data_IF_453124096446
#
_entry.id   IF_453124096446
#
_cell.length_a   1.000
_cell.length_b   1.000
_cell.length_c   1.000
_cell.angle_alpha   90.00
_cell.angle_beta   90.00
_cell.angle_gamma   90.00
#
_symmetry.space_group_name_H-M   'P 1'
#
loop_
_entity.id
_entity.type
_entity.pdbx_description
1 polymer ?
#
# COMPACT_ATOMS: atom_id res chain seq x y z
N UNK A 1 -8.53 -0.45 -21.18
CA UNK A 1 -7.08 0.60 -21.43
C UNK A 1 -6.58 1.25 -20.20
N UNK A 2 -7.53 1.64 -19.41
CA UNK A 2 -7.15 2.67 -18.23
C UNK A 2 -6.23 1.88 -17.10
N UNK A 3 -6.50 0.41 -16.85
CA UNK A 3 -5.73 -0.46 -15.96
C UNK A 3 -4.16 -0.13 -16.06
N UNK A 4 -3.38 -0.63 -17.13
CA UNK A 4 -1.99 -0.50 -17.46
C UNK A 4 -1.62 0.76 -17.47
N UNK A 5 -2.07 2.26 -18.12
CA UNK A 5 -2.16 3.21 -17.79
C UNK A 5 -2.22 4.28 -16.33
N UNK A 6 -2.99 3.04 -15.74
CA UNK A 6 -2.74 3.33 -14.06
C UNK A 6 -1.64 3.42 -13.76
N UNK A 7 -1.54 1.74 -13.94
CA UNK A 7 0.31 1.38 -13.32
C UNK A 7 1.15 2.02 -13.65
N UNK A 8 1.99 2.57 -14.91
CA UNK A 8 2.33 3.30 -15.39
C UNK A 8 2.45 4.49 -15.01
N UNK A 9 1.27 4.78 -14.00
CA UNK A 9 1.43 6.38 -13.89
C UNK A 9 2.27 6.00 -11.99
N UNK A 10 2.20 4.58 -11.34
CA UNK A 10 2.72 4.28 -10.17
C UNK A 10 4.28 4.53 -10.45
N UNK A 11 5.21 4.26 -11.98
CA UNK A 11 6.42 4.39 -11.57
C UNK A 11 6.61 5.56 -11.38
N UNK A 12 5.63 6.66 -11.65
CA UNK A 12 6.34 8.26 -11.41
C UNK A 12 6.38 8.27 -10.29
N UNK A 13 5.85 7.66 -9.14
CA UNK A 13 5.55 7.91 -7.78
C UNK A 13 7.03 7.58 -7.21
N UNK A 14 7.48 6.02 -7.89
CA UNK A 14 8.91 4.90 -6.92
C UNK A 14 10.34 6.21 -7.90
N UNK A 15 10.28 6.65 -8.82
CA UNK A 15 11.05 7.21 -9.37
C UNK A 15 11.70 8.77 -8.73
N UNK A 16 9.92 9.40 -8.40
CA UNK A 16 10.37 10.35 -7.55
C UNK A 16 10.95 10.58 -5.88
N UNK A 17 10.84 9.07 -5.42
CA UNK A 17 11.49 8.51 -4.24
C UNK A 17 12.88 7.81 -4.28
N UNK A 18 12.98 7.63 -5.21
CA UNK A 18 14.53 6.95 -5.88
C UNK A 18 14.96 8.42 -6.10
N UNK A 19 15.04 9.55 -6.52
CA UNK A 19 15.39 10.63 -6.70
C UNK A 19 15.69 11.63 -5.59
N UNK A 20 14.29 11.88 -4.79
CA UNK A 20 14.85 12.27 -3.51
C UNK A 20 15.61 12.13 -2.49
N UNK A 21 15.41 10.34 -2.45
CA UNK A 21 16.51 9.74 -1.89
C UNK A 21 17.94 9.45 -1.96
N UNK A 22 18.21 9.79 -3.29
CA UNK A 22 20.09 9.86 -3.77
C UNK A 22 20.25 11.53 -3.51
N UNK A 23 19.27 12.14 -3.39
CA UNK A 23 19.43 13.78 -3.04
C UNK A 23 19.91 13.73 -1.45
N UNK A 24 19.12 13.56 -1.15
CA UNK A 24 18.96 13.72 0.30
C UNK A 24 20.25 12.54 1.21
N UNK A 25 20.61 11.40 0.75
CA UNK A 25 21.53 10.89 1.08
C UNK A 25 23.28 11.14 1.15
N UNK A 26 23.13 11.42 -0.27
CA UNK A 26 24.50 12.59 -0.69
C UNK A 26 24.55 14.04 0.30
N UNK A 27 23.43 14.17 0.30
CA UNK A 27 23.66 15.64 1.14
C UNK A 27 24.15 15.22 2.75
N UNK A 28 23.17 14.34 3.07
CA UNK A 28 23.45 13.72 4.81
C UNK A 28 24.56 13.60 4.87
N UNK A 29 25.49 12.53 4.37
CA UNK A 29 26.09 12.04 4.48
C UNK A 29 27.37 12.93 4.37
N UNK A 30 27.20 13.97 3.28
CA UNK A 30 28.68 14.97 3.38
C UNK A 30 28.53 15.74 4.34
N UNK A 31 27.13 16.28 4.82
CA UNK A 31 27.88 17.08 5.51
C UNK A 31 27.37 16.29 7.42
N UNK A 32 27.20 15.14 7.33
CA UNK A 32 27.49 14.34 8.54
C UNK A 32 28.48 14.17 8.75
N UNK A 33 29.65 13.87 7.86
CA UNK A 33 30.89 13.38 7.48
C UNK A 33 31.75 14.95 8.12
N UNK A 34 31.38 16.38 7.10
CA UNK A 34 31.79 17.47 7.52
C UNK A 34 31.54 17.75 8.58
N UNK A 35 30.33 18.41 9.06
CA UNK A 35 30.01 18.54 10.52
C UNK A 35 30.09 17.36 12.33
N UNK A 36 30.71 16.20 11.55
CA UNK A 36 30.79 15.15 12.75
C UNK A 36 29.70 14.57 13.40
N UNK A 37 28.46 14.85 12.53
CA UNK A 37 27.37 14.34 13.10
C UNK A 37 26.83 12.59 12.74
N UNK A 38 27.16 11.92 13.81
CA UNK A 38 26.73 10.02 13.52
C UNK A 38 25.46 10.13 13.60
N UNK A 39 24.71 11.28 13.69
CA UNK A 39 23.06 11.13 13.64
C UNK A 39 22.38 11.42 12.53
N UNK A 40 22.74 12.29 11.54
CA UNK A 40 23.11 12.84 10.10
C UNK A 40 23.53 11.84 9.46
N UNK A 41 24.67 11.27 9.59
CA UNK A 41 25.40 9.71 9.18
C UNK A 41 24.29 8.88 9.13
N UNK A 42 23.68 8.38 10.16
CA UNK A 42 22.70 7.19 10.21
C UNK A 42 21.52 7.41 9.42
N UNK A 43 20.81 8.48 9.35
CA UNK A 43 19.69 9.22 8.74
C UNK A 43 20.15 8.98 7.30
N UNK A 44 21.64 9.52 6.69
CA UNK A 44 22.18 9.27 5.29
C UNK A 44 22.04 8.06 4.40
N UNK A 45 22.88 7.03 5.55
CA UNK A 45 22.68 5.35 5.60
C UNK A 45 21.47 4.61 5.35
N UNK A 46 20.36 5.49 6.04
CA UNK A 46 19.06 4.59 5.94
C UNK A 46 18.23 4.65 5.08
N UNK A 47 18.60 6.37 4.14
CA UNK A 47 18.14 6.56 2.82
C UNK A 47 18.58 5.85 2.01
N UNK A 48 19.88 5.43 1.81
CA UNK A 48 20.21 4.59 1.13
C UNK A 48 19.93 3.08 0.86
N UNK A 49 19.63 2.69 1.68
CA UNK A 49 18.70 1.57 2.21
C UNK A 49 17.65 1.72 1.97
N UNK A 50 16.46 2.49 1.35
CA UNK A 50 15.24 2.94 1.01
C UNK A 50 15.19 3.34 -0.17
N UNK A 51 16.71 3.64 -0.94
CA UNK A 51 16.34 3.19 -2.51
C UNK A 51 16.82 1.95 -3.36
N UNK A 52 16.82 0.85 -1.97
CA UNK A 52 17.14 -0.39 -2.36
C UNK A 52 15.65 -0.74 -2.01
N UNK A 53 14.34 -0.27 -1.29
CA UNK A 53 13.04 -1.09 -1.19
C UNK A 53 12.20 -0.32 -2.38
N UNK A 54 12.74 0.99 -2.75
CA UNK A 54 12.07 1.78 -3.46
C UNK A 54 12.46 1.39 -4.66
N UNK A 55 13.62 0.79 -5.27
CA UNK A 55 14.02 0.21 -6.80
C UNK A 55 13.33 -1.47 -6.69
N UNK A 56 12.89 -2.37 -5.00
CA UNK A 56 12.28 -3.24 -5.08
C UNK A 56 10.39 -3.08 -5.35
N UNK A 57 10.18 -2.01 -4.94
CA UNK A 57 8.89 -1.05 -5.66
C UNK A 57 8.50 -1.19 -6.79
N UNK A 58 9.20 -0.78 -7.51
CA UNK A 58 9.71 -0.08 -9.04
C UNK A 58 9.31 -1.60 -9.52
N UNK A 59 10.39 -2.56 -9.31
CA UNK A 59 10.60 -3.77 -10.12
C UNK A 59 9.34 -4.19 -9.63
N UNK A 60 8.39 -4.23 -8.98
CA UNK A 60 7.21 -5.19 -8.72
C UNK A 60 6.58 -4.39 -9.27
N UNK A 61 6.21 -3.00 -9.88
CA UNK A 61 4.95 -2.02 -10.53
C UNK A 61 5.22 -2.68 -11.68
N UNK A 62 6.61 -2.94 -12.30
CA UNK A 62 6.63 -3.23 -13.95
C UNK A 62 6.51 -4.44 -14.08
N UNK A 63 6.41 -5.43 -13.46
CA UNK A 63 6.35 -6.93 -13.16
C UNK A 63 4.90 -6.88 -13.28
N UNK A 64 3.87 -6.26 -12.60
CA UNK A 64 2.69 -5.99 -12.30
C UNK A 64 1.89 -5.33 -13.70
N UNK A 65 2.57 -4.61 -14.64
CA UNK A 65 2.23 -3.98 -15.82
C UNK A 65 2.25 -5.02 -17.27
N UNK A 66 2.63 -6.37 -16.54
CA UNK A 66 2.60 -7.30 -17.53
C UNK A 66 1.49 -8.01 -18.05
N UNK A 67 1.23 -8.04 -19.29
CA UNK A 67 -0.23 -8.96 -19.62
C UNK A 67 -0.57 -10.22 -19.11
N UNK A 68 -1.57 -10.69 -19.57
CA UNK A 68 -1.56 -12.54 -19.06
C UNK A 68 -0.88 -13.09 -20.22
N UNK A 69 -0.06 -14.19 -19.95
CA UNK A 69 0.28 -15.35 -20.27
C UNK A 69 0.56 -16.71 -20.39
N UNK A 70 1.31 -17.56 -20.83
CA UNK A 70 1.24 -18.83 -21.00
C UNK A 70 0.99 -19.28 -19.35
N UNK A 71 1.24 -18.83 -18.38
CA UNK A 71 1.64 -19.12 -17.58
C UNK A 71 1.11 -18.71 -16.30
N UNK A 72 0.49 -17.64 -16.40
CA UNK A 72 -0.38 -16.04 -15.42
C UNK A 72 -1.59 -15.91 -16.55
N UNK A 73 -2.96 -17.20 -16.63
CA UNK A 73 -3.81 -16.48 -17.56
C UNK A 73 -4.58 -15.25 -16.64
N UNK A 74 -4.52 -14.68 -15.74
CA UNK A 74 -4.93 -13.71 -15.15
C UNK A 74 -4.06 -12.46 -14.84
N UNK A 75 -2.79 -12.54 -15.66
CA UNK A 75 -1.38 -11.25 -15.83
C UNK A 75 -1.52 -11.32 -14.50
N UNK A 76 -0.04 -10.31 -14.25
CA UNK A 76 0.87 -10.68 -13.27
C UNK A 76 0.77 -9.13 -11.83
N UNK A 77 -0.78 -8.87 -12.01
CA UNK A 77 -1.29 -7.86 -10.98
C UNK A 77 -0.51 -7.74 -9.66
N UNK A 78 -0.72 -9.34 -9.33
CA UNK A 78 -0.09 -9.98 -7.74
C UNK A 78 0.86 -9.42 -7.24
N UNK A 79 1.63 -9.15 -8.27
CA UNK A 79 3.15 -8.57 -8.18
C UNK A 79 3.51 -7.34 -7.35
N UNK A 80 2.54 -6.60 -7.63
CA UNK A 80 2.29 -5.51 -6.76
C UNK A 80 2.09 -5.43 -5.19
N UNK A 81 1.34 -6.08 -4.82
CA UNK A 81 1.18 -6.71 -3.50
C UNK A 81 2.52 -7.37 -2.94
N UNK A 82 2.94 -8.39 -3.95
CA UNK A 82 4.43 -9.08 -3.41
C UNK A 82 5.02 -7.24 -3.24
N UNK A 83 5.35 -6.87 -4.04
CA UNK A 83 5.82 -5.51 -3.32
C UNK A 83 5.94 -4.71 -2.33
N UNK A 84 4.39 -4.30 -2.16
CA UNK A 84 4.23 -3.57 -0.78
C UNK A 84 4.41 -4.97 0.57
N UNK A 85 3.98 -6.01 0.55
CA UNK A 85 4.23 -6.56 1.27
C UNK A 85 6.49 -6.54 1.24
N UNK A 86 6.78 -6.85 0.72
CA UNK A 86 8.32 -6.94 0.67
C UNK A 86 8.82 -5.16 1.48
N UNK A 87 8.36 -3.91 1.16
CA UNK A 87 8.45 -2.74 1.82
C UNK A 87 7.78 -2.58 3.03
N UNK A 88 6.80 -2.93 3.05
CA UNK A 88 6.47 -3.18 4.68
C UNK A 88 7.21 -4.22 5.64
N UNK A 89 7.91 -5.22 4.90
CA UNK A 89 9.31 -6.11 5.77
C UNK A 89 10.30 -5.19 5.97
N UNK A 90 11.03 -4.35 4.88
CA UNK A 90 12.25 -3.55 5.32
C UNK A 90 11.64 -2.44 5.99
N UNK A 91 10.41 -2.17 5.80
CA UNK A 91 9.98 -0.55 6.94
C UNK A 91 10.39 -1.17 8.39
N UNK A 92 9.62 -2.70 8.34
CA UNK A 92 9.59 -2.98 9.74
C UNK A 92 11.59 -3.17 10.53
N UNK A 93 12.08 -3.62 9.46
CA UNK A 93 13.50 -3.77 9.84
C UNK A 93 14.11 -2.42 10.10
N UNK A 94 13.53 -1.33 9.58
CA UNK A 94 14.30 0.27 9.96
C UNK A 94 13.33 0.55 11.09
N UNK A 95 11.83 0.06 11.09
CA UNK A 95 11.58 0.53 12.41
C UNK A 95 11.98 0.06 13.76
N UNK A 96 12.27 -1.27 13.49
CA UNK A 96 13.25 -1.99 14.89
C UNK A 96 14.54 -1.38 14.76
N UNK A 97 15.15 -0.95 13.75
CA UNK A 97 17.04 -0.32 14.01
C UNK A 97 16.91 0.72 14.91
N UNK A 98 15.59 1.37 14.51
CA UNK A 98 15.32 2.70 14.82
C UNK A 98 15.67 2.64 16.49
N UNK A 99 14.66 1.97 16.98
CA UNK A 99 14.47 1.74 18.35
C UNK A 99 15.37 0.95 19.06
N UNK A 100 16.35 0.30 18.43
CA UNK A 100 17.20 -1.08 19.15
C UNK A 100 18.31 0.41 18.80
N UNK A 101 18.58 1.32 18.38
CA UNK A 101 19.49 2.74 18.24
C UNK A 101 18.98 3.19 19.57
N UNK A 102 17.69 3.81 19.58
CA UNK A 102 17.34 4.36 20.89
C UNK A 102 17.65 4.26 22.08
N UNK A 103 17.25 2.97 21.69
CA UNK A 103 17.36 1.93 23.14
C UNK A 103 18.90 1.81 23.84
N UNK A 104 19.68 1.85 22.79
CA UNK A 104 21.41 1.71 22.94
C UNK A 104 21.38 3.18 23.62
N UNK A 105 21.52 3.84 23.01
CA UNK A 105 21.97 5.37 22.80
C UNK A 105 21.62 6.32 24.48
N UNK A 106 20.62 5.15 25.42
CA UNK A 106 20.37 5.13 26.73
C UNK A 106 21.44 4.96 27.73
N UNK A 107 22.37 3.90 27.51
CA UNK A 107 23.83 3.53 27.73
C UNK A 107 24.61 4.34 27.70
N UNK A 108 24.90 5.32 26.23
CA UNK A 108 26.16 5.12 25.72
C UNK A 108 26.53 6.96 26.42
N UNK A 109 27.52 7.23 26.69
CA UNK A 109 27.79 8.62 26.72
C UNK A 109 27.73 9.63 25.79
N UNK A 110 27.09 10.77 26.41
CA UNK A 110 26.32 11.80 25.40
C UNK A 110 27.47 12.38 24.74
N UNK A 111 27.65 12.15 23.66
CA UNK A 111 28.48 12.37 22.49
C UNK A 111 29.03 14.30 22.26
N UNK A 112 29.68 14.84 22.19
CA UNK A 112 29.76 16.24 21.68
C UNK A 112 28.56 16.93 20.70
N UNK A 113 28.28 18.07 21.08
CA UNK A 113 27.03 18.57 20.08
C UNK A 113 27.27 18.87 18.92
N UNK A 114 26.55 17.97 17.79
CA UNK A 114 26.80 18.17 16.51
C UNK A 114 26.85 19.54 16.02
N UNK A 115 27.35 19.91 15.03
CA UNK A 115 27.36 21.07 14.14
C UNK A 115 25.49 21.66 14.12
N UNK A 116 24.98 23.12 14.33
CA UNK A 116 23.95 23.58 14.30
C UNK A 116 23.42 23.30 12.77
N UNK A 117 24.46 23.22 11.79
CA UNK A 117 24.33 23.00 10.40
C UNK A 117 23.56 21.93 10.24
N UNK A 118 24.40 20.51 10.73
CA UNK A 118 23.32 19.37 11.02
C UNK A 118 22.02 19.45 10.83
N UNK A 119 21.23 20.24 12.00
CA UNK A 119 20.16 20.08 12.36
C UNK A 119 19.42 20.57 10.91
N UNK A 120 19.61 21.85 10.67
CA UNK A 120 19.17 22.36 9.55
C UNK A 120 18.72 21.38 8.51
N UNK A 121 19.32 20.95 8.04
CA UNK A 121 19.90 19.73 6.58
C UNK A 121 18.46 18.68 7.46
N UNK A 122 18.96 17.90 8.52
CA UNK A 122 17.76 17.09 9.07
C UNK A 122 16.33 17.58 8.57
N UNK A 123 16.23 18.85 9.15
CA UNK A 123 14.76 19.22 8.69
C UNK A 123 14.45 19.61 7.71
N UNK A 124 15.50 20.03 6.60
CA UNK A 124 15.36 20.16 5.36
C UNK A 124 15.21 18.96 4.66
N UNK A 125 15.45 18.22 4.55
CA UNK A 125 15.03 16.52 4.21
C UNK A 125 13.88 16.39 5.00
N UNK A 126 13.31 16.54 6.47
CA UNK A 126 12.06 16.43 6.59
C UNK A 126 11.01 17.09 5.62
N UNK A 127 11.12 18.42 5.89
CA UNK A 127 10.30 19.10 4.71
C UNK A 127 10.30 18.24 3.17
N UNK A 128 11.34 17.58 2.47
CA UNK A 128 11.24 17.32 0.83
C UNK A 128 10.59 16.06 0.92
N UNK A 129 11.27 15.32 2.44
CA UNK A 129 10.06 13.83 2.12
C UNK A 129 9.04 13.56 2.50
N UNK A 130 8.59 14.80 3.76
CA UNK A 130 7.64 15.09 3.49
C UNK A 130 6.36 15.34 2.73
N UNK A 131 6.65 16.35 1.47
CA UNK A 131 6.31 16.96 -0.46
C UNK A 131 6.49 15.94 -0.99
N UNK A 132 7.33 14.37 -0.98
CA UNK A 132 7.54 13.24 -1.79
C UNK A 132 6.21 12.46 -1.21
N UNK A 133 5.98 12.57 0.36
CA UNK A 133 5.11 11.05 1.06
C UNK A 133 3.79 12.07 0.18
N UNK A 134 3.49 13.00 0.61
CA UNK A 134 2.15 13.52 0.10
C UNK A 134 1.86 13.79 -1.39
N UNK A 135 2.83 13.53 -2.26
CA UNK A 135 2.67 13.07 -3.71
C UNK A 135 2.11 11.59 -3.76
N UNK A 136 3.22 11.04 -3.39
CA UNK A 136 3.10 9.76 -3.52
C UNK A 136 1.48 9.08 -2.88
N UNK A 137 1.06 9.74 -1.54
CA UNK A 137 0.07 9.35 -1.35
C UNK A 137 -0.97 9.79 -2.10
N UNK A 138 -1.35 10.59 -2.13
CA UNK A 138 -2.30 11.74 -3.65
C UNK A 138 -2.54 10.57 -4.40
N UNK A 139 -1.20 10.21 -5.63
CA UNK A 139 -1.41 9.33 -6.23
C UNK A 139 -1.73 8.42 -6.36
N UNK A 140 -0.85 7.55 -5.43
CA UNK A 140 -1.65 6.02 -4.21
C UNK A 140 -3.34 5.85 -4.36
N UNK A 141 -3.65 6.67 -4.11
CA UNK A 141 -5.25 7.10 -4.38
C UNK A 141 -6.01 7.31 -5.41
N UNK A 142 -5.50 7.89 -6.11
CA UNK A 142 -5.98 8.21 -7.76
C UNK A 142 -6.07 6.99 -8.37
N UNK A 143 -4.86 5.98 -8.57
CA UNK A 143 -4.51 5.01 -9.01
C UNK A 143 -5.28 3.26 -8.22
N UNK A 144 -5.29 3.97 -7.26
CA UNK A 144 -5.75 2.46 -6.16
C UNK A 144 -4.63 1.54 -6.10
N UNK A 145 -3.41 2.40 -6.14
CA UNK A 145 -2.08 1.10 -5.91
C UNK A 145 -1.69 0.99 -4.45
N UNK A 146 -1.65 -0.36 -4.00
CA UNK A 146 -1.03 -1.12 -2.41
C UNK A 146 0.48 -0.62 -2.40
N UNK A 147 1.30 -0.62 -3.95
CA UNK A 147 2.95 -0.56 -3.64
C UNK A 147 2.99 1.09 -3.79
N UNK A 148 2.80 1.87 -4.68
CA UNK A 148 2.37 3.31 -4.23
C UNK A 148 2.32 3.83 -2.82
N UNK A 149 1.15 3.60 -2.74
CA UNK A 149 0.63 3.81 -0.67
C UNK A 149 2.29 3.51 0.27
N UNK A 150 2.59 1.93 0.27
CA UNK A 150 3.28 1.61 0.68
C UNK A 150 4.91 2.25 0.63
N UNK A 151 5.14 2.62 -0.81
CA UNK A 151 6.40 3.50 -0.65
C UNK A 151 6.16 5.28 -0.53
N UNK A 152 4.67 5.76 0.23
CA UNK A 152 4.75 6.75 0.11
C UNK A 152 4.43 6.59 1.79
N UNK A 153 4.28 5.70 2.12
CA UNK A 153 4.21 5.37 3.96
C UNK A 153 5.81 5.00 4.05
N UNK A 154 6.71 4.56 3.56
CA UNK A 154 8.11 4.85 4.07
C UNK A 154 8.87 6.29 3.88
N UNK A 155 8.17 6.79 2.51
CA UNK A 155 8.49 8.30 2.73
C UNK A 155 8.36 9.24 3.65
N UNK A 156 6.87 8.58 4.94
CA UNK A 156 6.05 9.18 5.83
C UNK A 156 7.72 9.02 7.01
N UNK A 157 7.67 7.70 6.83
CA UNK A 157 8.48 7.14 8.05
C UNK A 157 9.63 8.49 8.15
N UNK A 158 10.72 8.12 6.92
CA UNK A 158 11.62 9.03 6.72
C UNK A 158 11.43 9.97 6.91
N UNK A 159 10.43 11.26 6.75
CA UNK A 159 9.93 12.24 7.21
C UNK A 159 10.13 12.18 8.46
N UNK A 160 9.74 11.90 9.29
CA UNK A 160 9.39 11.77 10.43
C UNK A 160 10.75 11.49 11.08
N UNK A 161 11.53 10.09 10.67
CA UNK A 161 13.21 9.83 11.17
C UNK A 161 13.96 11.37 11.30
N UNK A 162 13.98 11.92 10.10
CA UNK A 162 14.45 13.26 9.64
C UNK A 162 13.99 14.21 10.60
N UNK A 163 12.87 14.18 10.78
CA UNK A 163 12.23 15.41 11.71
C UNK A 163 12.95 14.97 13.28
N UNK A 164 12.83 13.76 13.70
CA UNK A 164 13.43 13.65 15.11
C UNK A 164 14.92 13.57 15.36
N UNK A 165 15.34 13.04 13.97
CA UNK A 165 17.23 13.55 14.11
C UNK A 165 17.13 15.42 14.40
N UNK A 166 16.56 15.82 13.79
CA UNK A 166 16.48 17.26 13.41
C UNK A 166 16.11 17.75 15.76
N UNK A 167 15.29 17.48 15.66
CA UNK A 167 14.99 17.61 17.37
C UNK A 167 15.40 17.21 18.19
N UNK A 168 16.36 16.17 17.97
CA UNK A 168 17.18 15.26 18.87
C UNK A 168 18.60 16.41 18.71
N UNK A 169 19.19 16.87 17.48
CA UNK A 169 20.34 17.46 17.67
C UNK A 169 20.01 18.99 17.92
N UNK A 170 18.95 19.43 17.78
CA UNK A 170 18.95 20.60 18.76
C UNK A 170 18.61 20.71 19.98
N UNK A 171 18.44 19.45 20.43
CA UNK A 171 17.67 19.01 22.22
C UNK A 171 19.25 19.01 22.69
N UNK A 172 20.42 18.00 21.92
CA UNK A 172 21.89 18.06 22.16
C UNK A 172 22.29 19.54 22.92
N UNK A 173 22.10 20.36 21.47
CA UNK A 173 22.62 21.69 21.71
C UNK A 173 21.96 22.08 22.66
N UNK A 174 20.76 22.32 22.97
CA UNK A 174 20.57 23.30 24.10
C UNK A 174 20.60 22.22 25.52
N UNK A 175 21.68 21.67 25.82
CA UNK A 175 21.48 20.25 26.61
C UNK A 175 20.22 19.55 27.23
N UNK A 176 19.53 19.44 26.29
CA UNK A 176 18.55 17.96 26.58
C UNK A 176 18.46 16.68 25.63
N UNK A 177 19.66 16.62 25.69
CA UNK A 177 20.31 15.07 24.84
C UNK A 177 18.97 14.08 25.09
N UNK A 178 18.30 13.65 25.84
CA UNK A 178 17.16 13.09 26.00
C UNK A 178 15.82 12.98 25.35
N UNK A 179 15.95 14.23 24.64
CA UNK A 179 14.89 14.33 23.47
C UNK A 179 15.08 13.77 21.93
N UNK A 180 16.29 13.34 21.54
CA UNK A 180 16.29 12.53 20.55
C UNK A 180 16.19 10.92 20.54
N UNK A 181 15.96 10.63 22.29
CA UNK A 181 16.10 9.15 22.34
C UNK A 181 14.35 8.91 22.95
N UNK A 182 13.87 9.83 22.91
CA UNK A 182 12.26 10.02 23.18
C UNK A 182 11.81 10.00 21.72
N UNK A 183 12.32 10.84 21.05
CA UNK A 183 11.62 11.20 19.97
C UNK A 183 11.98 9.92 18.85
N UNK A 184 13.53 9.23 19.00
CA UNK A 184 13.36 8.20 17.81
C UNK A 184 12.39 6.96 18.52
N UNK A 185 12.55 6.77 19.65
CA UNK A 185 11.43 5.49 20.16
C UNK A 185 10.12 6.13 20.04
N UNK A 186 9.30 7.17 19.97
CA UNK A 186 7.67 7.17 19.39
C UNK A 186 7.68 6.86 17.70
N UNK A 187 9.00 7.20 17.31
CA UNK A 187 8.96 7.32 15.88
C UNK A 187 8.83 5.90 14.95
N UNK A 188 9.98 5.36 16.15
CA UNK A 188 10.55 4.03 15.67
C UNK A 188 9.08 2.98 15.93
N UNK A 189 7.80 3.05 17.04
CA UNK A 189 6.82 2.47 17.09
C UNK A 189 6.01 3.05 16.39
N UNK A 190 5.74 4.20 15.53
CA UNK A 190 4.88 4.77 14.55
C UNK A 190 5.31 3.82 12.88
N UNK A 191 6.65 3.85 12.62
CA UNK A 191 6.85 3.25 11.65
C UNK A 191 6.84 1.53 11.68
N UNK A 192 6.90 1.03 13.04
CA UNK A 192 6.10 -0.61 13.07
C UNK A 192 5.25 -0.67 12.95
N UNK A 193 4.04 0.45 13.87
CA UNK A 193 2.66 0.02 13.28
C UNK A 193 2.23 0.17 11.76
N UNK A 194 3.13 1.33 11.09
CA UNK A 194 2.72 1.59 9.71
C UNK A 194 3.04 -0.01 9.02
N UNK A 195 4.40 -0.59 9.15
CA UNK A 195 4.59 -1.52 8.52
C UNK A 195 4.03 -3.15 8.90
N UNK A 196 3.48 -2.95 10.33
CA UNK A 196 2.50 -4.15 10.31
C UNK A 196 0.76 -4.00 9.92
N UNK A 197 0.35 -2.71 9.65
CA UNK A 197 -1.13 -2.39 8.92
C UNK A 197 -0.43 -2.65 7.58
N UNK A 198 0.31 -2.52 6.89
CA UNK A 198 1.09 -3.00 5.33
C UNK A 198 0.73 -4.06 5.25
N UNK A 199 1.47 -4.56 5.74
CA UNK A 199 2.19 -6.51 6.68
C UNK A 199 0.13 -6.98 6.36
N UNK A 200 -0.63 -6.98 7.03
CA UNK A 200 -1.62 -7.15 7.21
C UNK A 200 -2.58 -7.48 5.85
N UNK A 201 -2.49 -5.98 5.92
CA UNK A 201 -3.10 -5.59 4.01
C UNK A 201 -2.43 -6.52 3.18
N UNK A 202 -1.54 -6.83 3.31
CA UNK A 202 -0.73 -7.53 1.79
C UNK A 202 -1.22 -8.73 1.83
N UNK A 203 -1.10 -9.55 3.13
CA UNK A 203 -1.09 -10.59 3.27
C UNK A 203 -2.60 -11.40 3.30
N UNK A 204 -3.70 -10.44 3.89
CA UNK A 204 -5.08 -10.38 3.12
C UNK A 204 -5.05 -10.50 2.36
N UNK A 205 -4.57 -9.79 1.27
CA UNK A 205 -5.00 -9.89 0.05
C UNK A 205 -4.21 -11.01 -0.97
N UNK A 206 -3.30 -11.09 -0.25
CA UNK A 206 -2.87 -12.42 -1.01
C UNK A 206 -3.31 -13.44 -0.32
N UNK A 207 -3.84 -13.80 0.56
CA UNK A 207 -4.89 -14.70 1.18
C UNK A 207 -6.47 -15.01 -0.07
N UNK A 208 -6.41 -14.14 -0.43
CA UNK A 208 -7.45 -13.98 -1.31
C UNK A 208 -8.92 -13.41 -0.29
N UNK A 209 -8.41 -12.67 0.71
CA UNK A 209 -9.30 -12.12 1.69
C UNK A 209 -9.84 -10.81 0.99
N UNK A 210 -11.13 -10.09 1.72
CA UNK A 210 -11.57 -9.56 1.04
C UNK A 210 -12.55 -9.11 2.19
N UNK A 211 -12.99 -7.45 1.78
CA UNK A 211 -13.87 -6.84 2.56
C UNK A 211 -15.29 -6.96 2.80
N UNK A 212 -16.00 -7.62 3.75
CA UNK A 212 -17.11 -8.16 3.98
C UNK A 212 -18.22 -6.54 3.48
N UNK A 213 -17.89 -5.29 4.28
CA UNK A 213 -18.51 -4.84 4.07
C UNK A 213 -18.82 -3.96 2.41
N UNK A 214 -18.05 -4.67 1.92
CA UNK A 214 -17.88 -4.55 0.09
C UNK A 214 -19.07 -5.56 -0.20
N UNK A 215 -18.80 -6.54 0.20
CA UNK A 215 -19.69 -7.48 0.27
C UNK A 215 -21.21 -7.78 0.04
N UNK A 216 -21.40 -7.31 1.52
CA UNK A 216 -22.92 -6.61 1.95
C UNK A 216 -23.13 -5.75 0.53
N UNK A 217 -22.52 -4.28 0.20
CA UNK A 217 -22.55 -3.36 -0.52
C UNK A 217 -23.13 -3.79 -2.14
N UNK A 218 -22.27 -4.68 -2.28
CA UNK A 218 -22.36 -4.81 -3.85
C UNK A 218 -23.66 -6.45 -3.75
N UNK A 219 -23.93 -7.11 -3.04
CA UNK A 219 -25.04 -8.11 -2.66
C UNK A 219 -26.38 -7.17 -2.29
N UNK A 220 -26.38 -6.35 -1.89
CA UNK A 220 -28.02 -5.46 -1.90
C UNK A 220 -27.82 -4.99 -3.56
N UNK A 221 -27.14 -4.51 -4.34
CA UNK A 221 -27.09 -4.14 -5.80
C UNK A 221 -27.42 -4.96 -6.14
N UNK A 222 -26.96 -6.89 -6.26
CA UNK A 222 -27.50 -7.84 -7.19
C UNK A 222 -28.85 -8.29 -6.72
N UNK A 223 -28.93 -8.58 -5.33
CA UNK A 223 -30.57 -8.84 -5.02
C UNK A 223 -31.50 -8.39 -5.44
N UNK A 224 -31.62 -6.64 -6.52
CA UNK A 224 -32.06 -5.68 -6.89
C UNK A 224 -32.05 -5.90 -8.66
N UNK A 225 -31.56 -6.50 -8.95
CA UNK A 225 -31.73 -6.97 -10.67
C UNK A 225 -32.86 -7.53 -10.61
N UNK A 226 -33.31 -7.12 -11.75
CA UNK A 226 -34.54 -8.10 -11.82
C UNK A 226 -34.13 -9.57 -12.78
N UNK A 227 -35.30 -10.65 -12.49
CA UNK A 227 -34.63 -11.94 -12.58
C UNK A 227 -34.07 -12.48 -11.72
N UNK A 228 -33.23 -11.94 -10.86
CA UNK A 228 -32.68 -12.49 -9.68
C UNK A 228 -33.51 -12.73 -8.21
N UNK A 229 -33.56 -14.13 -8.21
CA UNK A 229 -34.45 -14.79 -7.37
C UNK A 229 -33.67 -15.06 -5.82
N UNK A 230 -32.59 -15.48 -5.96
CA UNK A 230 -31.86 -15.23 -4.78
C UNK A 230 -30.30 -15.43 -5.00
N UNK A 231 -29.74 -14.46 -4.54
CA UNK A 231 -28.01 -14.55 -4.35
C UNK A 231 -27.57 -15.92 -3.20
N UNK A 232 -26.81 -16.80 -3.45
CA UNK A 232 -26.82 -17.58 -3.10
C UNK A 232 -25.31 -17.97 -2.60
N UNK A 233 -23.98 -17.65 -3.64
CA UNK A 233 -22.87 -17.05 -3.36
C UNK A 233 -22.12 -15.91 -3.43
N UNK A 234 -21.32 -15.17 -2.93
CA UNK A 234 -20.25 -14.25 -3.77
C UNK A 234 -19.20 -14.62 -2.79
N UNK A 235 -18.24 -14.05 -3.57
CA UNK A 235 -16.65 -14.47 -3.50
C UNK A 235 -15.89 -13.31 -3.90
N UNK A 236 -15.61 -12.21 -3.30
CA UNK A 236 -14.46 -11.18 -3.82
C UNK A 236 -13.09 -11.98 -3.51
N UNK A 237 -11.81 -10.93 -4.68
CA UNK A 237 -11.02 -11.22 -3.92
C UNK A 237 -10.22 -9.81 -5.03
N UNK A 238 -9.12 -9.31 -4.22
CA UNK A 238 -7.94 -8.22 -5.29
C UNK A 238 -6.96 -8.98 -5.66
N UNK A 239 -6.56 -8.69 -6.87
CA UNK A 239 -5.35 -8.55 -7.20
C UNK A 239 -4.97 -7.37 -8.18
N UNK A 240 -3.83 -7.12 -7.05
CA UNK A 240 -3.47 -5.44 -7.49
C UNK A 240 -4.61 -4.50 -7.15
N UNK A 241 -4.66 -3.54 -8.24
CA UNK A 241 -5.91 -2.86 -8.29
C UNK A 241 -7.12 -3.21 -8.97
N UNK A 242 -7.36 -4.61 -9.27
CA UNK A 242 -8.61 -5.05 -9.73
C UNK A 242 -9.21 -5.69 -9.22
N UNK A 243 -10.38 -6.32 -8.99
CA UNK A 243 -11.02 -7.16 -8.25
C UNK A 243 -11.80 -7.91 -8.95
N UNK A 244 -12.14 -9.41 -8.74
CA UNK A 244 -12.08 -9.88 -8.91
C UNK A 244 -13.66 -10.66 -8.06
N UNK A 245 -14.67 -10.57 -9.07
CA UNK A 245 -15.90 -11.14 -7.78
C UNK A 245 -16.44 -12.41 -8.70
N UNK A 246 -16.72 -13.67 -8.22
CA UNK A 246 -17.30 -14.81 -8.85
C UNK A 246 -18.58 -14.86 -7.82
N UNK A 247 -19.92 -14.99 -8.18
CA UNK A 247 -20.96 -14.74 -8.19
C UNK A 247 -22.14 -16.01 -8.04
N UNK A 248 -22.87 -16.29 -7.82
CA UNK A 248 -24.02 -17.76 -7.48
C UNK A 248 -25.25 -17.00 -7.58
N UNK A 249 -26.32 -16.75 -8.99
CA UNK A 249 -27.33 -16.30 -8.67
C UNK A 249 -28.61 -17.67 -8.71
N UNK A 250 -29.38 -17.95 -8.24
CA UNK A 250 -30.92 -18.37 -8.66
C UNK A 250 -31.44 -17.15 -9.64
N UNK A 251 -32.13 -18.35 -10.50
CA UNK A 251 -33.46 -17.56 -11.49
C UNK A 251 -34.13 -18.56 -11.61
N UNK A 252 -35.39 -17.74 -12.27
CA UNK A 252 -36.43 -18.32 -12.76
C UNK A 252 -36.22 -20.13 -13.78
N UNK A 253 -36.70 -21.28 -13.64
CA UNK A 253 -36.23 -22.23 -14.59
C UNK A 253 -36.65 -22.27 -16.13
N UNK A 254 -37.43 -22.01 -16.19
CA UNK A 254 -38.09 -21.50 -17.33
C UNK A 254 -37.54 -20.71 -18.20
N UNK A 255 -36.32 -20.21 -17.71
CA UNK A 255 -35.86 -19.16 -18.38
C UNK A 255 -34.87 -19.89 -19.61
N UNK A 256 -34.91 -19.87 -21.36
CA UNK A 256 -33.62 -20.11 -22.05
C UNK A 256 -32.45 -19.52 -21.82
N UNK A 257 -31.55 -19.69 -22.36
CA UNK A 257 -29.51 -19.46 -21.96
C UNK A 257 -29.53 -17.85 -22.75
N UNK A 258 -30.59 -17.44 -23.65
CA UNK A 258 -30.25 -15.94 -23.64
C UNK A 258 -30.55 -15.05 -22.60
N UNK A 259 -32.02 -15.35 -22.15
CA UNK A 259 -32.68 -14.71 -21.31
C UNK A 259 -32.00 -14.89 -19.90
N UNK A 260 -31.22 -16.18 -19.46
CA UNK A 260 -30.14 -16.43 -18.11
C UNK A 260 -29.31 -15.04 -18.54
N UNK A 261 -28.09 -15.23 -19.83
CA UNK A 261 -27.58 -14.23 -20.04
C UNK A 261 -28.00 -13.14 -19.88
N UNK A 262 -28.40 -12.60 -20.27
CA UNK A 262 -29.10 -10.77 -19.84
C UNK A 262 -28.98 -10.70 -18.94
N UNK A 263 -29.58 -11.40 -17.30
CA UNK A 263 -29.46 -11.16 -16.28
C UNK A 263 -27.99 -11.00 -15.91
N UNK A 264 -27.29 -11.81 -16.04
CA UNK A 264 -25.78 -11.95 -15.98
C UNK A 264 -25.23 -10.35 -16.21
N UNK A 265 -25.51 -10.09 -17.87
CA UNK A 265 -24.88 -8.75 -18.24
C UNK A 265 -25.43 -7.48 -17.49
N UNK A 266 -26.78 -7.91 -17.11
CA UNK A 266 -27.58 -6.65 -15.80
C UNK A 266 -26.47 -6.93 -14.44
N UNK A 267 -26.23 -7.86 -13.91
CA UNK A 267 -25.53 -8.04 -13.01
C UNK A 267 -24.27 -7.48 -12.90
N UNK A 268 -23.78 -7.58 -14.04
CA UNK A 268 -22.45 -7.24 -14.37
C UNK A 268 -22.41 -5.69 -14.66
N UNK A 269 -23.04 -4.96 -15.48
CA UNK A 269 -23.47 -3.77 -15.79
C UNK A 269 -23.56 -2.72 -14.27
N UNK A 270 -24.51 -3.32 -13.41
CA UNK A 270 -24.68 -2.42 -12.06
C UNK A 270 -23.60 -2.35 -11.31
N UNK A 271 -22.50 -3.86 -11.30
CA UNK A 271 -21.26 -3.56 -10.25
C UNK A 271 -20.38 -2.94 -11.25
N UNK A 272 -20.11 -3.17 -12.39
CA UNK A 272 -18.88 -2.18 -13.00
C UNK A 272 -19.02 -0.41 -12.97
N UNK A 273 -20.59 -0.12 -12.72
CA UNK A 273 -20.91 1.33 -12.86
C UNK A 273 -20.19 2.12 -10.91
N UNK A 274 -20.50 0.82 -9.90
CA UNK A 274 -19.82 1.30 -8.80
C UNK A 274 -18.46 1.39 -8.48
N UNK A 275 -18.12 0.20 -9.16
CA UNK A 275 -16.67 -0.37 -9.28
C UNK A 275 -16.05 -0.63 -10.59
N UNK A 276 -15.38 0.69 -10.70
CA UNK A 276 -15.00 0.75 -12.52
C UNK A 276 -13.58 -0.55 -12.91
N UNK A 277 -13.02 -0.78 -12.09
CA UNK A 277 -12.07 -2.04 -11.91
C UNK A 277 -12.45 -3.17 -11.27
N UNK A 278 -13.15 -3.87 -12.00
CA UNK A 278 -14.09 -5.06 -11.49
C UNK A 278 -13.61 -6.46 -12.49
N UNK A 279 -13.94 -7.50 -13.10
CA UNK A 279 -13.64 -8.76 -13.50
C UNK A 279 -14.76 -9.69 -12.63
N UNK A 280 -16.21 -9.70 -13.42
CA UNK A 280 -17.07 -10.67 -12.85
C UNK A 280 -17.05 -11.62 -13.41
N UNK A 281 -17.84 -13.21 -12.59
CA UNK A 281 -17.98 -14.25 -13.26
C UNK A 281 -19.04 -14.45 -12.25
N UNK A 282 -20.69 -14.89 -13.28
CA UNK A 282 -21.51 -14.77 -12.55
C UNK A 282 -21.87 -16.50 -12.95
N UNK A 283 -22.02 -17.48 -12.14
CA UNK A 283 -22.70 -18.61 -12.45
C UNK A 283 -24.37 -18.42 -12.23
N UNK A 284 -24.66 -19.47 -13.04
CA UNK A 284 -26.93 -19.35 -12.48
C UNK A 284 -27.36 -20.52 -12.46
N UNK A 285 -28.07 -20.85 -11.25
CA UNK A 285 -28.84 -21.46 -11.06
C UNK A 285 -30.12 -22.10 -11.15
N UNK A 286 -30.79 -22.70 -11.33
CA UNK A 286 -32.07 -22.69 -11.61
C UNK A 286 -32.81 -22.61 -9.77
N UNK A 287 -33.65 -21.72 -9.48
CA UNK A 287 -34.50 -22.00 -8.58
C UNK A 287 -35.45 -23.30 -8.59
N UNK A 288 -35.23 -24.22 -7.80
CA UNK A 288 -36.07 -25.42 -7.89
C UNK A 288 -37.38 -25.10 -7.00
N UNK A 289 -37.06 -24.24 -5.99
CA UNK A 289 -37.72 -23.88 -5.32
C UNK A 289 -39.54 -23.15 -5.86
N UNK A 290 -39.67 -23.20 -7.03
CA UNK A 290 -39.92 -22.36 -8.04
C UNK A 290 -41.29 -23.47 -9.01
N UNK A 291 -40.35 -24.78 -9.08
CA UNK A 291 -41.29 -25.83 -9.41
C UNK A 291 -42.09 -26.42 -8.53
N UNK A 292 -41.91 -26.54 -6.99
CA UNK A 292 -42.70 -26.72 -6.22
C UNK A 292 -44.10 -26.01 -5.97
N UNK A 293 -44.52 -24.68 -6.60
CA UNK A 293 -45.61 -23.60 -6.43
C UNK A 293 -46.00 -24.17 -7.36
N UNK A 294 -45.62 -24.30 -8.63
CA UNK A 294 -46.52 -24.22 -10.29
C UNK A 294 -47.16 -25.57 -9.82
N UNK A 295 -47.01 -26.86 -9.19
CA UNK A 295 -47.14 -28.28 -9.04
C UNK A 295 -48.28 -28.49 -8.15
N UNK A 296 -48.65 -27.20 -7.48
CA UNK A 296 -49.43 -27.23 -5.91
C UNK A 296 -50.88 -26.49 -6.40
N UNK A 297 -50.90 -25.70 -7.70
CA UNK A 297 -52.30 -25.39 -8.72
C UNK A 297 -52.66 -26.22 -9.36
#
# INVERSE_FOLDING_TARGET
MDLYTNLRKGEKGAWISIGAYIFLSSIKLAFGFWGSSEALKADGFNNLTDILASIAVLVGLRISQKPPDENHHYGHLRAETIASLLASFIMAVIGLQVLTNAFRSIFEPIAEAPSVITAWIAFFSAIIMYVVYRYNLKLSQEIKSSAVRAAAYDNRSDALVSLGAGIGIFGAIFGAPILDIVTAFIIGLIIIKTALDIFKESVMTLTDGFDEDEVETLSVLVRRVPGVITLRDFKGRNHGNVMFIDLTVSVAPNLNVIESHWITEEIEKKIQKVKTNCVILVHIEPDISYIDSDEKE
#
